data_IF_627427536799
#
_entry.id   IF_627427536799
#
_cell.length_a   1.000
_cell.length_b   1.000
_cell.length_c   1.000
_cell.angle_alpha   90.00
_cell.angle_beta   90.00
_cell.angle_gamma   90.00
#
_symmetry.space_group_name_H-M   'P 1'
#
loop_
_entity.id
_entity.type
_entity.pdbx_description
1 polymer ?
#
# COMPACT_ATOMS: atom_id res chain seq x y z
N UNK A 1 12.47 15.83 -2.02
CA UNK A 1 11.78 15.06 -1.61
C UNK A 1 10.63 14.22 -1.96
N UNK A 2 10.09 15.22 -2.90
CA UNK A 2 8.43 14.89 -3.29
C UNK A 2 8.92 14.14 -4.09
N UNK A 3 9.45 13.87 -5.24
CA UNK A 3 9.87 13.45 -6.58
C UNK A 3 10.10 12.33 -6.79
N UNK A 4 9.94 11.55 -5.38
CA UNK A 4 10.50 9.87 -5.59
C UNK A 4 9.72 8.91 -5.51
N UNK A 5 8.25 9.04 -5.19
CA UNK A 5 6.83 8.46 -5.15
C UNK A 5 5.73 9.17 -6.66
N UNK A 6 5.30 8.00 -7.39
CA UNK A 6 4.58 8.44 -8.56
C UNK A 6 3.09 9.05 -8.01
N UNK A 7 3.18 8.92 -6.93
CA UNK A 7 1.92 9.67 -6.10
C UNK A 7 2.50 11.15 -5.75
N UNK A 8 3.33 11.42 -6.09
CA UNK A 8 3.37 12.86 -5.93
C UNK A 8 3.55 13.17 -4.39
N UNK A 9 3.41 12.67 -3.45
CA UNK A 9 3.25 12.81 -1.79
C UNK A 9 3.68 11.87 -1.08
N UNK A 10 4.58 12.61 0.35
CA UNK A 10 4.46 11.59 1.24
C UNK A 10 3.11 10.91 1.52
N UNK A 11 3.34 9.49 2.26
CA UNK A 11 2.56 8.67 2.79
C UNK A 11 1.81 9.10 4.10
N UNK A 12 0.66 8.61 4.37
CA UNK A 12 -0.08 8.83 5.69
C UNK A 12 -0.21 7.80 6.03
N UNK A 13 -0.53 7.55 7.55
CA UNK A 13 -0.67 6.21 8.91
C UNK A 13 -1.70 5.62 7.77
N UNK A 14 -2.96 6.69 7.54
CA UNK A 14 -4.28 6.09 6.85
C UNK A 14 -4.03 5.23 5.47
N UNK A 15 -2.81 5.66 5.05
CA UNK A 15 -2.32 4.99 3.60
C UNK A 15 -1.76 3.60 3.34
N UNK A 16 -1.56 3.09 4.73
CA UNK A 16 -0.79 1.90 5.51
C UNK A 16 -2.43 1.01 5.93
N UNK A 17 -3.31 1.59 6.81
CA UNK A 17 -4.21 1.62 7.29
C UNK A 17 -5.14 1.01 6.38
N UNK A 18 -5.82 2.17 5.26
CA UNK A 18 -6.97 1.69 4.15
C UNK A 18 -6.39 -0.27 3.63
N UNK A 19 -5.18 0.07 3.21
CA UNK A 19 -4.68 -1.49 2.73
C UNK A 19 -4.43 -2.64 3.99
N UNK A 20 -5.02 -2.25 5.25
CA UNK A 20 -4.68 -3.56 6.35
C UNK A 20 -6.12 -3.76 6.42
N UNK A 21 -7.20 -2.75 6.25
CA UNK A 21 -8.55 -3.13 6.32
C UNK A 21 -9.33 -4.04 5.35
N UNK A 22 -8.29 -3.38 3.92
CA UNK A 22 -8.70 -4.38 2.94
C UNK A 22 -8.33 -5.87 3.26
N UNK A 23 -7.09 -5.93 3.94
CA UNK A 23 -6.61 -7.18 4.06
C UNK A 23 -7.02 -8.04 5.05
N UNK A 24 -7.65 -7.33 5.98
CA UNK A 24 -8.57 -7.96 7.23
C UNK A 24 -9.89 -8.29 6.54
N UNK A 25 -10.35 -8.04 5.53
CA UNK A 25 -11.78 -7.97 4.98
C UNK A 25 -12.20 -9.45 4.81
N UNK A 26 -13.10 -9.81 4.13
CA UNK A 26 -14.20 -10.62 3.05
C UNK A 26 -13.57 -10.53 1.62
N UNK A 27 -13.18 -9.20 1.47
CA UNK A 27 -13.03 -9.46 -0.11
C UNK A 27 -11.17 -9.79 -0.36
N UNK A 28 -10.46 -9.35 0.65
CA UNK A 28 -9.17 -10.40 0.78
C UNK A 28 -9.11 -11.87 0.60
N UNK A 29 -10.22 -12.70 0.94
CA UNK A 29 -10.75 -14.12 1.47
C UNK A 29 -9.60 -15.16 0.50
N UNK A 30 -9.45 -14.85 -0.83
CA UNK A 30 -8.49 -15.71 -1.67
C UNK A 30 -6.98 -15.14 -1.88
N UNK A 31 -6.82 -14.36 -1.06
CA UNK A 31 -5.27 -13.73 -0.71
C UNK A 31 -4.20 -14.24 -0.03
N UNK A 32 -3.76 -15.14 0.12
CA UNK A 32 -2.28 -15.16 1.26
C UNK A 32 -0.88 -15.29 0.30
N UNK A 33 -0.13 -15.40 1.40
CA UNK A 33 1.58 -15.41 1.22
C UNK A 33 1.93 -14.23 0.08
N UNK A 34 1.18 -13.36 -0.08
CA UNK A 34 1.69 -11.85 -1.01
C UNK A 34 1.93 -10.74 0.09
N UNK A 35 3.44 -10.29 -0.62
CA UNK A 35 4.10 -9.32 -0.15
C UNK A 35 3.79 -7.75 -0.86
N UNK A 36 3.33 -7.13 0.05
CA UNK A 36 2.28 -5.77 -0.72
C UNK A 36 3.39 -4.77 -0.49
N UNK A 37 3.32 -3.84 -1.28
CA UNK A 37 4.25 -2.77 -1.41
C UNK A 37 2.97 -1.34 -1.37
N UNK A 38 2.41 -0.58 -0.54
CA UNK A 38 1.65 0.44 -0.26
C UNK A 38 2.83 1.76 0.25
N UNK A 39 3.55 1.73 -1.15
CA UNK A 39 4.73 2.43 -1.60
C UNK A 39 4.46 3.98 -1.90
N UNK A 40 3.13 4.26 -2.40
CA UNK A 40 2.67 5.00 -3.52
C UNK A 40 3.28 5.28 -4.65
N UNK A 41 4.16 4.06 -5.00
CA UNK A 41 4.65 3.99 -6.07
C UNK A 41 6.15 3.99 -5.90
N UNK A 42 7.10 4.27 -4.81
CA UNK A 42 8.40 4.49 -4.03
C UNK A 42 9.40 3.06 -4.84
N UNK A 43 8.41 1.92 -5.08
CA UNK A 43 8.94 0.83 -5.22
C UNK A 43 9.17 -0.09 -6.38
N UNK A 44 9.62 0.56 -7.21
CA UNK A 44 10.17 -0.58 -8.62
C UNK A 44 10.88 -1.41 -8.27
N UNK A 45 10.81 -2.57 -8.53
CA UNK A 45 11.63 -3.97 -8.10
C UNK A 45 11.47 -4.12 -6.39
#
# INVERSE_FOLDING_TARGET
>A
MERMAPLGRVGRPEDIADVIAFLASEQARWLTGQLLFAGGGHRMF
#
